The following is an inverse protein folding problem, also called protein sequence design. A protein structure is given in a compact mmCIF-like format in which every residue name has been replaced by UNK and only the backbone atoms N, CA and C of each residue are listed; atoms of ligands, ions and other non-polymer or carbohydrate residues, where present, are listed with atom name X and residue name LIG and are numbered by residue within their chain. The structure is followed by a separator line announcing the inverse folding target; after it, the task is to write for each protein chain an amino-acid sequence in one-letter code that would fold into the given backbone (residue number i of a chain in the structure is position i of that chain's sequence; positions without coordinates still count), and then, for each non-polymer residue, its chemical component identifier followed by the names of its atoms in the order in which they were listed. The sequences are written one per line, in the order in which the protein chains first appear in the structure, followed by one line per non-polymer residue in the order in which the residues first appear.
data_IF_548136365962
#
_entry.id   IF_548136365962
#
_cell.length_a   1.000
_cell.length_b   1.000
_cell.length_c   1.000
_cell.angle_alpha   90.00
_cell.angle_beta   90.00
_cell.angle_gamma   90.00
#
_symmetry.space_group_name_H-M   'P 1'
#
loop_
_entity.id
_entity.type
_entity.pdbx_description
1 polymer ?
#
# COMPACT_ATOMS: atom_id res chain seq x y z
N UNK A 1 -20.51 -3.15 12.02
CA UNK A 1 -18.62 -3.40 12.67
C UNK A 1 -19.03 -3.51 14.02
N UNK A 2 -18.53 -4.29 15.02
CA UNK A 2 -18.49 -4.21 16.33
C UNK A 2 -17.52 -2.85 16.57
N UNK A 3 -18.18 -2.03 17.67
CA UNK A 3 -16.90 -1.18 17.92
C UNK A 3 -16.55 -2.37 19.15
N UNK A 4 -15.02 -2.13 19.67
CA UNK A 4 -14.14 -3.06 20.78
C UNK A 4 -14.31 -1.96 21.74
N UNK A 5 -15.51 -2.06 23.03
CA UNK A 5 -15.67 -0.91 23.91
C UNK A 5 -14.47 -1.21 25.04
N UNK A 6 -13.58 -0.29 25.31
CA UNK A 6 -13.22 -0.15 26.26
C UNK A 6 -11.60 -0.49 26.06
N UNK A 7 -10.91 -0.39 24.34
CA UNK A 7 -9.76 -0.26 23.57
C UNK A 7 -9.58 0.48 22.86
N UNK A 8 -8.65 0.18 22.00
CA UNK A 8 -7.94 1.14 20.81
C UNK A 8 -7.82 0.61 19.37
N UNK A 9 -8.55 -0.61 19.52
CA UNK A 9 -8.94 -1.65 18.36
C UNK A 9 -9.82 -0.74 17.18
N UNK A 10 -10.06 -0.16 16.18
CA UNK A 10 -10.48 0.59 15.27
C UNK A 10 -10.96 -0.16 14.49
N UNK A 11 -10.54 -1.52 13.62
CA UNK A 11 -10.79 -2.53 12.74
C UNK A 11 -10.63 -3.52 12.99
N UNK A 12 -11.21 -4.67 12.77
CA UNK A 12 -11.31 -6.14 12.90
C UNK A 12 -11.58 -6.86 11.52
N UNK A 13 -10.70 -6.80 10.48
CA UNK A 13 -11.41 -7.99 10.20
C UNK A 13 -11.54 -9.07 10.30
N UNK A 14 -12.38 -10.03 10.16
CA UNK A 14 -12.33 -11.52 10.37
C UNK A 14 -11.20 -12.37 9.75
N UNK A 15 -10.24 -12.00 9.56
CA UNK A 15 -9.01 -12.64 9.03
C UNK A 15 -7.69 -12.98 9.69
N UNK A 16 -6.81 -14.01 9.34
CA UNK A 16 -6.21 -14.71 10.47
C UNK A 16 -5.24 -14.08 10.57
N UNK A 17 -4.98 -13.02 9.78
CA UNK A 17 -3.24 -11.67 10.09
C UNK A 17 -3.89 -10.67 9.29
N UNK A 18 -3.43 -9.57 9.78
CA UNK A 18 -3.62 -8.33 8.99
C UNK A 18 -2.15 -7.23 9.58
N UNK A 19 -1.68 -6.44 8.35
CA UNK A 19 -0.70 -6.53 8.62
C UNK A 19 -0.36 -4.84 7.87
N UNK A 20 0.65 -4.15 7.31
CA UNK A 20 0.86 -2.99 6.88
C UNK A 20 -0.31 -1.97 6.04
N UNK A 21 -0.48 -1.26 7.16
CA UNK A 21 -2.16 -0.42 7.32
C UNK A 21 -1.00 1.00 6.52
N UNK A 22 -1.88 1.25 5.76
CA UNK A 22 -1.57 2.93 5.08
C UNK A 22 -3.19 3.71 4.87
N UNK A 23 -2.91 4.77 5.25
CA UNK A 23 -4.18 5.69 5.23
C UNK A 23 -3.67 7.52 4.84
N UNK A 24 -4.60 7.61 4.11
CA UNK A 24 -4.38 9.01 3.97
C UNK A 24 -5.74 10.01 4.11
N UNK A 25 -5.57 11.06 3.96
CA UNK A 25 -7.23 11.59 4.16
C UNK A 25 -7.18 12.70 3.09
N UNK A 26 -8.05 12.21 2.04
CA UNK A 26 -8.87 12.86 1.25
C UNK A 26 -9.73 14.17 1.37
N UNK A 27 -9.00 15.34 0.86
CA UNK A 27 -10.57 16.57 1.31
C UNK A 27 -10.49 16.62 0.10
N UNK A 28 -10.06 15.90 -1.29
CA UNK A 28 -10.64 16.08 -2.78
C UNK A 28 -12.02 15.12 -2.54
N UNK A 29 -12.25 14.11 -2.21
CA UNK A 29 -13.40 13.49 -2.52
C UNK A 29 -14.45 13.77 -2.06
N UNK A 30 -15.69 14.20 -2.87
CA UNK A 30 -16.52 15.27 -2.96
C UNK A 30 -17.96 14.22 -1.19
N UNK A 31 -17.78 12.75 -1.16
CA UNK A 31 -18.06 12.42 -0.05
C UNK A 31 -17.68 12.39 0.92
N UNK A 32 -18.24 12.78 2.20
CA UNK A 32 -17.40 12.96 3.53
C UNK A 32 -17.55 11.58 4.12
N UNK A 33 -18.55 10.46 3.54
CA UNK A 33 -18.39 9.05 4.46
C UNK A 33 -16.86 8.49 3.82
N UNK A 34 -16.20 8.94 2.65
CA UNK A 34 -14.73 8.66 2.04
C UNK A 34 -13.55 9.16 2.58
N UNK A 35 -14.20 10.66 2.81
CA UNK A 35 -13.15 11.24 4.05
C UNK A 35 -11.49 10.60 4.08
N UNK A 36 -11.21 9.32 4.78
CA UNK A 36 -10.43 8.51 4.84
C UNK A 36 -10.32 7.74 4.18
N UNK A 37 -9.02 7.09 3.63
CA UNK A 37 -9.01 6.22 2.99
C UNK A 37 -7.82 5.02 3.49
N UNK A 38 -8.21 3.80 3.26
CA UNK A 38 -6.97 3.06 3.99
C UNK A 38 -6.90 1.80 2.51
N UNK A 39 -5.50 1.34 2.54
CA UNK A 39 -5.04 -0.23 2.84
C UNK A 39 -4.52 -0.69 3.56
N UNK A 40 -4.78 -2.19 3.51
CA UNK A 40 -4.42 -3.08 4.58
C UNK A 40 -4.21 -4.34 4.44
N UNK A 41 -3.21 -4.89 4.21
CA UNK A 41 -2.94 -6.46 3.95
C UNK A 41 -3.74 -7.22 4.51
N UNK A 42 -4.46 -8.45 4.37
CA UNK A 42 -4.78 -9.69 4.77
C UNK A 42 -4.75 -10.63 4.64
N UNK A 43 -4.80 -11.88 5.00
CA UNK A 43 -5.14 -12.97 5.06
C UNK A 43 -5.87 -13.41 5.45
N UNK A 44 -7.04 -13.96 4.57
CA UNK A 44 -8.24 -15.03 4.87
C UNK A 44 -7.88 -16.26 4.49
N UNK A 45 -7.88 -17.57 5.59
CA UNK A 45 -7.71 -18.69 5.51
C UNK A 45 -9.12 -19.46 5.00
N UNK A 46 -10.42 -19.06 4.86
CA UNK A 46 -11.69 -19.30 4.64
C UNK A 46 -11.70 -18.75 3.46
N UNK A 47 -11.30 -17.38 2.98
CA UNK A 47 -11.75 -16.75 1.60
C UNK A 47 -10.36 -16.54 0.67
N UNK A 48 -9.74 -17.52 -0.25
CA UNK A 48 -8.39 -16.60 -0.51
C UNK A 48 -8.61 -15.37 -1.53
N UNK A 49 -9.69 -15.37 -2.06
CA UNK A 49 -9.90 -14.18 -3.13
C UNK A 49 -9.88 -12.72 -2.73
N UNK A 50 -9.99 -12.56 -1.10
CA UNK A 50 -9.74 -11.85 -0.15
C UNK A 50 -8.58 -11.74 0.14
N UNK A 51 -7.52 -12.41 0.04
CA UNK A 51 -6.11 -12.57 0.29
C UNK A 51 -5.54 -10.67 -0.68
N UNK A 52 -4.62 -10.26 0.26
CA UNK A 52 -4.11 -9.03 -0.32
C UNK A 52 -4.47 -8.05 0.22
N UNK A 53 -3.76 -6.69 -0.22
CA UNK A 53 -4.24 -5.19 0.35
C UNK A 53 -5.44 -4.66 -0.42
N UNK A 54 -6.50 -5.02 0.62
CA UNK A 54 -7.74 -4.62 1.02
C UNK A 54 -8.01 -3.47 1.15
N UNK A 55 -9.05 -2.66 0.53
CA UNK A 55 -9.11 -1.09 0.33
C UNK A 55 -10.63 -0.52 1.69
N UNK A 56 -10.59 0.30 2.08
CA UNK A 56 -11.74 0.93 3.10
C UNK A 56 -11.49 1.82 3.27
N UNK A 57 -13.08 2.71 3.34
CA UNK A 57 -12.91 3.98 3.46
C UNK A 57 -13.95 4.95 5.18
N UNK A 58 -12.98 5.55 5.24
CA UNK A 58 -13.96 6.03 6.55
C UNK A 58 -14.96 7.69 6.57
N UNK A 59 -15.32 8.05 7.21
CA UNK A 59 -15.33 8.89 7.43
C UNK A 59 -15.03 10.17 8.47
N UNK A 60 -14.14 9.50 9.14
CA UNK A 60 -13.90 9.98 10.82
C UNK A 60 -12.37 9.70 10.97
N UNK A 61 -11.84 8.43 10.02
CA UNK A 61 -11.32 7.69 10.58
C UNK A 61 -10.83 6.51 11.67
N UNK A 62 -11.74 6.13 12.34
CA UNK A 62 -12.46 5.67 12.80
C UNK A 62 -13.33 4.16 12.83
N UNK A 63 -14.34 4.75 12.07
CA UNK A 63 -15.49 3.63 11.24
C UNK A 63 -15.14 3.56 10.25
N UNK A 64 -14.18 2.25 9.44
CA UNK A 64 -13.85 1.76 8.31
C UNK A 64 -14.99 0.90 7.97
N UNK A 65 -15.04 0.97 6.33
CA UNK A 65 -16.30 0.30 5.56
C UNK A 65 -15.32 -0.26 4.43
N UNK A 66 -15.57 -1.62 4.37
CA UNK A 66 -14.61 -2.61 2.98
C UNK A 66 -15.33 -1.74 1.96
N UNK A 67 -14.91 -1.41 0.82
CA UNK A 67 -15.14 -1.02 -0.51
C UNK A 67 -15.58 -2.05 -1.83
N UNK A 68 -15.03 -3.37 -0.99
CA UNK A 68 -14.85 -4.52 -2.05
C UNK A 68 -13.98 -4.84 -2.60
N UNK A 69 -13.00 -4.38 -2.99
CA UNK A 69 -11.80 -4.31 -3.32
C UNK A 69 -10.66 -4.98 -2.53
N UNK A 70 -10.21 -5.61 -3.03
CA UNK A 70 -8.89 -5.91 -3.05
C UNK A 70 -7.71 -5.75 -4.40
N UNK A 71 -6.88 -5.55 -3.92
CA UNK A 71 -5.83 -5.09 -4.61
C UNK A 71 -4.63 -6.56 -4.92
N UNK A 72 -4.13 -6.87 -5.97
CA UNK A 72 -3.31 -7.98 -6.14
C UNK A 72 -2.16 -7.58 -5.60
N UNK A 73 -1.43 -8.44 -4.88
CA UNK A 73 0.24 -7.90 -3.57
C UNK A 73 -0.17 -8.78 -2.65
N UNK A 74 1.32 -8.62 -1.89
CA UNK A 74 1.80 -8.85 -0.37
C UNK A 74 1.26 -8.00 0.40
N UNK A 75 2.01 -8.71 1.66
CA UNK A 75 2.26 -7.22 2.63
C UNK A 75 2.92 -6.46 2.79
N UNK A 76 3.32 -5.30 3.23
CA UNK A 76 4.51 -3.98 2.84
C UNK A 76 4.30 -3.04 1.75
N UNK A 77 2.38 -2.99 1.77
CA UNK A 77 2.28 -2.35 -0.06
C UNK A 77 1.87 -1.26 1.06
N UNK A 78 2.09 0.00 0.61
CA UNK A 78 1.63 1.27 0.75
C UNK A 78 0.78 2.70 -0.28
N UNK A 79 -0.20 2.99 0.70
CA UNK A 79 -0.89 3.99 -0.50
C UNK A 79 -0.15 5.45 -0.27
N UNK A 80 -0.70 6.73 -1.34
CA UNK A 80 -0.61 7.69 -1.26
C UNK A 80 -1.07 8.25 -2.71
N UNK A 81 -1.41 9.34 -2.37
CA UNK A 81 -2.22 10.16 -3.09
C UNK A 81 -1.22 11.62 -3.70
N UNK A 82 -1.41 11.24 -4.92
CA UNK A 82 -0.44 13.02 -5.79
C UNK A 82 -1.05 14.10 -5.65
N UNK A 83 -0.42 15.18 -4.42
CA UNK A 83 -0.67 16.30 -4.26
C UNK A 83 -1.22 17.74 -5.55
N UNK A 84 -1.01 16.94 -6.67
CA UNK A 84 -1.33 17.65 -7.52
C UNK A 84 -2.74 17.45 -8.36
N UNK A 85 -1.82 15.71 -9.13
CA UNK A 85 -3.42 15.36 -9.93
C UNK A 85 -4.88 14.88 -8.91
N UNK A 86 -4.52 14.58 -7.82
CA UNK A 86 -5.27 13.89 -7.10
C UNK A 86 -5.81 12.42 -6.76
N UNK A 87 -4.82 11.89 -7.72
CA UNK A 87 -4.52 10.40 -8.44
C UNK A 87 -3.70 9.46 -7.37
N UNK A 88 -4.62 8.42 -7.04
CA UNK A 88 -4.29 7.28 -5.99
C UNK A 88 -3.14 6.78 -6.52
N UNK A 89 -2.32 5.82 -6.05
CA UNK A 89 -0.93 5.36 -6.08
C UNK A 89 -0.98 4.59 -4.88
N UNK A 90 -1.30 2.98 -5.52
CA UNK A 90 -0.91 1.86 -4.60
C UNK A 90 0.19 1.24 -4.69
N UNK A 91 1.50 1.24 -4.46
CA UNK A 91 2.83 0.82 -3.99
C UNK A 91 2.35 -0.56 -3.32
N UNK A 92 2.56 -1.41 -4.82
CA UNK A 92 2.14 -3.26 -4.10
C UNK A 92 3.51 -3.72 -4.20
N UNK A 93 3.58 -4.53 -3.23
CA UNK A 93 4.86 -5.74 -3.32
C UNK A 93 4.02 -7.00 -3.89
N UNK A 94 4.97 -7.70 -4.53
CA UNK A 94 4.89 -9.27 -4.79
C UNK A 94 6.26 -9.38 -5.48
N UNK A 95 6.27 -10.62 -6.03
CA UNK A 95 7.92 -11.63 -6.46
C UNK A 95 7.77 -11.44 -7.64
N UNK A 96 9.08 -10.95 -8.31
CA UNK A 96 9.34 -10.94 -9.37
C UNK A 96 10.40 -12.54 -9.66
N UNK A 97 10.37 -13.68 -10.14
CA UNK A 97 10.93 -14.30 -10.44
C UNK A 97 11.33 -14.85 -8.30
N UNK A 98 12.70 -14.37 -8.18
CA UNK A 98 13.06 -15.07 -6.54
C UNK A 98 12.95 -13.96 -5.98
N UNK A 99 12.53 -12.77 -6.20
CA UNK A 99 13.12 -11.36 -5.42
C UNK A 99 11.97 -10.65 -5.02
N UNK A 100 11.71 -10.19 -4.20
CA UNK A 100 10.88 -8.86 -3.64
C UNK A 100 10.65 -7.59 -4.56
N UNK A 101 10.22 -7.38 -4.86
CA UNK A 101 9.26 -6.30 -6.23
C UNK A 101 8.67 -5.33 -5.89
N UNK A 102 8.99 -4.12 -6.47
CA UNK A 102 7.64 -3.41 -6.47
C UNK A 102 6.93 -3.17 -7.46
N UNK A 103 5.38 -3.01 -7.59
CA UNK A 103 4.14 -2.73 -8.54
C UNK A 103 3.81 -1.00 -8.26
N UNK A 104 3.34 -0.94 -9.09
CA UNK A 104 2.17 0.03 -9.12
C UNK A 104 0.80 0.28 -9.71
N UNK A 105 -0.37 0.67 -8.98
CA UNK A 105 -1.61 0.74 -9.42
C UNK A 105 -2.15 1.76 -9.54
N UNK A 106 -2.89 2.69 -9.93
CA UNK A 106 -3.59 3.73 -9.72
C UNK A 106 -4.51 3.87 -10.35
N UNK A 107 -5.38 5.08 -9.45
CA UNK A 107 -6.97 5.30 -9.38
C UNK A 107 -7.30 6.64 -9.40
N UNK A 108 -8.21 6.67 -10.16
CA UNK A 108 -8.48 8.25 -10.30
C UNK A 108 -10.06 8.88 -8.88
N UNK A 109 -10.54 7.58 -8.70
CA UNK A 109 -11.66 7.40 -7.76
C UNK A 109 -11.69 6.49 -6.68
N UNK A 110 -10.42 6.31 -6.23
CA UNK A 110 -10.56 5.00 -5.26
C UNK A 110 -11.33 3.78 -5.40
N UNK A 111 -11.76 3.57 -6.27
CA UNK A 111 -12.81 2.55 -6.86
C UNK A 111 -12.26 1.84 -7.83
N UNK A 112 -12.13 1.98 -9.26
CA UNK A 112 -11.56 1.31 -10.38
C UNK A 112 -9.66 1.73 -10.49
N UNK A 113 -9.15 0.91 -10.13
CA UNK A 113 -7.74 0.13 -10.55
C UNK A 113 -7.34 0.42 -12.20
N UNK A 114 -5.86 0.76 -12.32
CA UNK A 114 -5.38 -0.17 -13.17
C UNK A 114 -4.58 -1.46 -12.85
N UNK A 115 -4.54 -2.39 -13.86
CA UNK A 115 -3.69 -3.59 -13.59
C UNK A 115 -2.23 -2.76 -12.79
N UNK A 116 -1.93 -3.84 -11.77
CA UNK A 116 -0.50 -3.07 -11.85
C UNK A 116 0.64 -3.57 -12.77
N UNK A 117 1.60 -2.65 -11.85
CA UNK A 117 2.74 -2.87 -13.17
C UNK A 117 4.25 -2.81 -12.33
N UNK A 118 5.08 -3.17 -12.58
CA UNK A 118 6.27 -3.43 -12.29
C UNK A 118 7.67 -2.25 -12.65
N UNK A 119 7.31 -1.49 -11.44
CA UNK A 119 7.85 -0.28 -11.28
C UNK A 119 9.57 -0.01 -10.79
N UNK A 120 9.87 -0.75 -9.95
CA UNK A 120 11.33 -1.38 -9.34
C UNK A 120 11.90 -3.05 -8.82
N UNK A 121 12.55 -3.19 -9.28
CA UNK A 121 12.54 -4.61 -9.36
C UNK A 121 14.61 -4.44 -9.67
N UNK A 122 15.34 -5.71 -8.38
CA UNK A 122 16.33 -5.66 -8.35
C UNK A 122 17.05 -5.78 -9.87
N UNK A 123 18.26 -5.20 -9.74
CA UNK A 123 19.08 -5.84 -10.92
C UNK A 123 20.38 -6.01 -10.42
N UNK A 124 21.41 -6.78 -11.95
CA UNK A 124 22.77 -6.97 -11.92
C UNK A 124 23.35 -5.77 -11.25
N UNK A 125 23.27 -4.89 -10.47
CA UNK A 125 23.77 -3.72 -9.83
C UNK A 125 23.53 -3.78 -8.48
N UNK A 126 22.84 -4.78 -8.33
CA UNK A 126 22.19 -4.99 -6.84
C UNK A 126 22.91 -6.56 -6.38
N UNK A 127 23.34 -6.52 -5.16
CA UNK A 127 23.43 -7.57 -3.77
C UNK A 127 22.68 -8.85 -4.46
N UNK A 128 23.35 -10.41 -4.70
CA UNK A 128 22.39 -11.27 -5.02
C UNK A 128 21.80 -11.18 -3.42
N UNK A 129 20.55 -11.50 -3.03
CA UNK A 129 19.61 -12.00 -2.18
C UNK A 129 18.92 -10.27 -1.90
N UNK A 130 19.20 -8.97 -2.87
CA UNK A 130 18.65 -8.21 -2.20
C UNK A 130 16.49 -7.93 -2.90
N UNK A 131 16.04 -7.56 -1.62
CA UNK A 131 14.78 -7.92 -1.91
C UNK A 131 13.78 -6.24 -1.83
N UNK A 132 13.25 -5.62 -2.41
CA UNK A 132 12.56 -4.63 -2.11
C UNK A 132 11.47 -4.48 -1.66
N UNK A 133 11.51 -4.61 -0.28
CA UNK A 133 10.51 -4.75 0.86
C UNK A 133 9.47 -3.99 1.16
N UNK A 134 9.41 -2.52 1.36
CA UNK A 134 8.15 -1.55 1.12
C UNK A 134 8.71 -0.42 0.77
N UNK A 135 7.78 0.79 0.29
CA UNK A 135 8.24 1.91 0.19
C UNK A 135 7.37 2.66 0.55
N UNK A 136 7.92 4.10 1.20
CA UNK A 136 6.92 5.06 1.43
C UNK A 136 7.22 6.46 -0.18
N UNK A 137 6.05 7.18 0.04
CA UNK A 137 6.36 8.39 -0.92
C UNK A 137 5.61 9.40 -0.53
N UNK A 138 6.63 10.60 -0.94
CA UNK A 138 5.67 11.66 -0.32
C UNK A 138 6.12 12.88 -1.41
N UNK A 139 6.36 14.29 -1.54
CA UNK A 139 6.48 15.04 -2.32
C UNK A 139 6.95 16.64 -1.70
N UNK A 140 8.29 16.94 -2.41
CA UNK A 140 9.17 17.58 -1.51
C UNK A 140 9.68 18.17 -2.77
N UNK A 141 8.93 20.30 -2.46
CA UNK A 141 9.52 21.30 -3.88
C UNK A 141 9.19 20.43 -4.94
N UNK A 142 7.91 20.10 -4.92
CA UNK A 142 7.69 19.65 -6.54
C UNK A 142 7.76 18.39 -7.17
N UNK A 143 8.83 17.62 -6.53
CA UNK A 143 9.62 16.46 -7.09
C UNK A 143 8.64 15.41 -6.16
N UNK A 144 9.02 14.08 -6.82
CA UNK A 144 8.23 12.78 -6.34
C UNK A 144 9.27 12.00 -5.82
N UNK A 145 9.20 12.17 -4.23
CA UNK A 145 10.18 11.02 -3.73
C UNK A 145 9.92 10.02 -2.96
N UNK A 146 10.23 8.99 -2.48
CA UNK A 146 10.34 7.69 -1.64
C UNK A 146 11.39 7.70 -0.93
N UNK A 147 11.07 6.82 0.24
CA UNK A 147 11.89 5.73 0.93
C UNK A 147 11.88 4.25 0.74
N UNK A 148 12.81 3.35 -0.44
CA UNK A 148 12.46 2.37 -0.53
C UNK A 148 13.27 1.34 0.85
N UNK A 149 12.84 0.74 1.02
CA UNK A 149 13.42 -0.39 1.89
C UNK A 149 13.61 -1.62 1.45
N UNK A 150 15.36 -1.36 1.69
CA UNK A 150 15.44 -3.02 1.00
C UNK A 150 16.23 -4.01 2.15
N UNK A 151 15.81 -5.06 1.99
CA UNK A 151 16.05 -6.34 2.80
C UNK A 151 17.19 -7.32 1.93
N UNK A 152 18.54 -7.70 2.28
CA UNK A 152 19.22 -8.93 1.81
C UNK A 152 18.52 -10.03 2.63
N UNK A 153 18.34 -11.01 2.32
CA UNK A 153 17.98 -12.15 2.64
C UNK A 153 19.08 -13.12 3.31
N UNK A 154 20.20 -12.79 2.13
CA UNK A 154 21.84 -13.95 2.51
C UNK A 154 22.12 -13.43 3.97
N UNK A 155 22.46 -11.71 4.09
CA UNK A 155 23.19 -10.97 5.17
C UNK A 155 22.03 -10.65 6.33
N UNK A 156 20.88 -10.98 6.18
CA UNK A 156 19.85 -10.94 6.79
C UNK A 156 19.59 -9.10 7.28
N UNK A 157 20.34 -8.32 6.62
CA UNK A 157 20.26 -6.99 7.17
C UNK A 157 19.32 -5.97 6.35
N UNK A 158 18.92 -5.00 6.46
CA UNK A 158 18.33 -4.09 6.25
C UNK A 158 18.70 -2.73 6.00
N UNK A 159 18.37 -1.96 5.11
CA UNK A 159 18.57 -0.67 4.86
C UNK A 159 17.75 0.44 4.14
N UNK A 160 18.08 1.37 4.05
CA UNK A 160 16.86 2.50 3.29
C UNK A 160 17.66 3.23 2.27
N UNK A 161 17.39 3.90 1.13
CA UNK A 161 17.33 4.60 0.21
C UNK A 161 16.41 5.22 -0.41
N UNK A 162 16.87 6.10 -0.68
CA UNK A 162 16.04 7.72 -1.30
C UNK A 162 15.70 7.48 -3.06
N UNK A 163 14.72 7.10 -3.31
CA UNK A 163 14.43 7.38 -4.44
C UNK A 163 13.82 8.80 -5.04
N UNK A 164 13.68 8.95 -6.39
CA UNK A 164 13.10 9.68 -6.82
C UNK A 164 12.38 9.33 -8.10
N UNK A 165 10.96 9.57 -8.59
CA UNK A 165 10.18 9.42 -9.70
C UNK A 165 10.84 10.46 -10.40
N UNK A 166 11.47 9.96 -11.71
CA UNK A 166 11.31 10.00 -13.23
C UNK A 166 10.76 11.00 -13.88
N UNK A 167 9.54 10.40 -13.85
CA UNK A 167 8.35 10.87 -14.59
C UNK A 167 7.48 12.28 -13.31
N UNK A 168 8.01 13.40 -13.78
CA UNK A 168 6.81 14.60 -13.53
C UNK A 168 5.75 14.78 -13.93
#
# INVERSE_FOLDING_TARGET
QEQFPGNNIILTWASYYNDSASVIEDLRDPDPQRRYKLMMFHLDTRNRDLNGPGLFVSPDGLRWTFTGTVLPGQDASSLWQDPRSGRYHAFLKDRLGNSRSRMLATSDDFRTWTEPHWIVTPDHGDHDGTNFYNQSTFTLSGRTLGFLNLYDVTTQTTWIELIESGDN
#
